data_IF_903498854715
#
_entry.id   IF_903498854715
#
_cell.length_a   1.000
_cell.length_b   1.000
_cell.length_c   1.000
_cell.angle_alpha   90.00
_cell.angle_beta   90.00
_cell.angle_gamma   90.00
#
_symmetry.space_group_name_H-M   'P 1'
#
loop_
_entity.id
_entity.type
_entity.pdbx_description
1 polymer ?
#
# COMPACT_ATOMS: atom_id res chain seq x y z
N UNK A 1 -3.37 11.43 14.94
CA UNK A 1 -3.14 11.22 13.62
C UNK A 1 -2.25 12.33 12.66
N UNK A 2 -2.14 11.90 11.61
CA UNK A 2 -0.94 12.80 10.43
C UNK A 2 -2.38 13.43 9.91
N UNK A 3 -1.97 14.72 9.50
CA UNK A 3 -2.25 15.36 8.91
C UNK A 3 -2.00 15.87 7.34
N UNK A 4 -2.91 15.58 6.39
CA UNK A 4 -2.79 15.54 5.00
C UNK A 4 -2.90 16.64 3.84
N UNK A 5 -2.49 17.23 3.57
CA UNK A 5 -2.15 18.04 2.42
C UNK A 5 -1.67 18.02 0.74
N UNK A 6 -2.45 18.84 0.08
CA UNK A 6 -2.50 18.51 -1.43
C UNK A 6 -1.90 19.99 -2.15
N UNK A 7 -0.92 20.14 -2.51
CA UNK A 7 -0.41 21.22 -3.06
C UNK A 7 0.22 20.79 -4.78
N UNK A 8 0.25 21.89 -5.76
CA UNK A 8 0.45 21.56 -7.07
C UNK A 8 -0.34 19.93 -7.25
N UNK A 9 -1.32 19.32 -6.92
CA UNK A 9 -1.35 18.18 -7.70
C UNK A 9 -0.71 17.06 -6.77
N UNK A 10 0.26 16.99 -5.56
CA UNK A 10 0.93 16.26 -4.99
C UNK A 10 0.08 16.26 -3.55
N UNK A 11 0.18 14.92 -2.86
CA UNK A 11 0.11 14.75 -1.73
C UNK A 11 1.07 14.90 -0.64
N UNK A 12 0.84 14.94 0.55
CA UNK A 12 1.89 15.16 1.90
C UNK A 12 1.44 14.64 2.86
N UNK A 13 2.01 14.00 3.74
CA UNK A 13 1.84 14.23 4.99
C UNK A 13 2.65 14.76 5.95
N UNK A 14 1.80 15.58 7.03
CA UNK A 14 2.59 16.00 7.82
C UNK A 14 2.46 14.98 8.85
N UNK A 15 3.48 14.34 9.80
CA UNK A 15 3.63 13.29 10.89
C UNK A 15 3.88 14.06 11.77
N UNK A 16 3.52 14.65 12.69
CA UNK A 16 4.09 14.36 14.34
C UNK A 16 5.04 13.42 14.64
N UNK A 17 6.34 14.13 15.39
CA UNK A 17 7.17 13.12 15.57
C UNK A 17 7.06 12.11 16.33
N UNK A 18 6.15 12.10 17.40
CA UNK A 18 5.58 11.75 18.69
C UNK A 18 4.50 9.98 17.92
N UNK A 19 4.12 10.39 16.49
CA UNK A 19 3.85 9.17 15.72
C UNK A 19 4.74 8.79 14.94
N UNK A 20 5.71 8.86 15.03
CA UNK A 20 6.95 8.53 14.51
C UNK A 20 7.34 7.20 15.32
N UNK A 21 7.76 5.76 14.98
CA UNK A 21 8.51 4.50 15.55
C UNK A 21 7.47 3.64 16.22
N UNK A 22 6.21 3.95 15.72
CA UNK A 22 5.02 3.05 16.31
C UNK A 22 4.62 2.75 14.50
N UNK A 23 3.82 1.24 15.06
CA UNK A 23 3.03 0.62 14.41
C UNK A 23 1.86 1.00 13.77
N UNK A 24 1.45 0.58 12.77
CA UNK A 24 -0.08 0.90 12.30
C UNK A 24 -0.66 -0.32 11.63
N UNK A 25 -1.87 -0.37 11.32
CA UNK A 25 -2.75 -0.99 10.78
C UNK A 25 -3.42 -0.81 9.62
N UNK A 26 -3.69 -1.36 8.43
CA UNK A 26 -3.69 -1.42 6.77
C UNK A 26 -4.63 -2.23 6.83
N UNK A 27 -6.31 -1.93 6.42
CA UNK A 27 -7.11 -2.57 5.80
C UNK A 27 -7.37 -2.05 4.37
N UNK A 28 -7.80 -2.58 3.54
CA UNK A 28 -8.24 -2.78 2.10
C UNK A 28 -9.44 -3.07 1.87
N UNK A 29 -10.41 -2.32 1.64
CA UNK A 29 -11.44 -2.88 0.78
C UNK A 29 -12.04 -1.90 -0.16
N UNK A 30 -12.30 -3.18 -1.32
CA UNK A 30 -12.29 -2.92 -2.43
C UNK A 30 -14.16 -2.48 -3.16
N UNK A 31 -14.19 -1.20 -3.04
CA UNK A 31 -15.29 -0.93 -2.95
C UNK A 31 -16.44 -0.74 -4.22
N UNK A 32 -15.77 -0.89 -5.49
CA UNK A 32 -16.15 -0.96 -7.05
C UNK A 32 -15.05 -1.92 -7.71
N UNK A 33 -15.40 -2.02 -8.17
CA UNK A 33 -14.69 -2.86 -9.44
C UNK A 33 -15.32 -3.11 -10.58
N UNK A 34 -14.83 -3.41 -12.08
CA UNK A 34 -15.08 -4.03 -13.16
C UNK A 34 -16.27 -5.84 -13.19
N UNK A 35 -17.39 -5.15 -14.15
CA UNK A 35 -18.11 -6.79 -13.63
C UNK A 35 -17.58 -7.94 -14.09
N UNK A 36 -17.66 -8.81 -12.91
CA UNK A 36 -17.07 -10.50 -13.23
C UNK A 36 -18.35 -10.76 -13.24
N UNK A 37 -18.75 -11.70 -14.39
CA UNK A 37 -20.16 -12.97 -14.43
C UNK A 37 -19.98 -13.81 -13.75
N UNK A 38 -18.91 -14.19 -13.12
CA UNK A 38 -18.60 -15.19 -12.53
C UNK A 38 -17.13 -15.14 -11.80
N UNK A 39 -17.11 -15.37 -10.85
CA UNK A 39 -16.26 -15.51 -9.37
C UNK A 39 -15.45 -17.07 -9.38
N UNK A 40 -14.62 -17.40 -10.18
CA UNK A 40 -13.78 -18.67 -9.86
C UNK A 40 -13.18 -19.06 -8.68
N UNK A 41 -12.90 -20.35 -8.15
CA UNK A 41 -12.39 -20.74 -7.44
C UNK A 41 -11.36 -20.50 -7.32
N UNK A 42 -10.60 -20.24 -8.21
CA UNK A 42 -9.15 -20.08 -8.50
C UNK A 42 -8.49 -19.07 -7.99
N UNK A 43 -9.61 -17.92 -8.13
CA UNK A 43 -9.11 -16.76 -7.40
C UNK A 43 -9.77 -16.05 -6.16
N UNK A 44 -9.72 -15.64 -5.33
CA UNK A 44 -9.79 -15.39 -3.64
C UNK A 44 -9.96 -13.99 -3.58
N UNK A 45 -9.85 -13.13 -4.20
CA UNK A 45 -9.71 -11.78 -3.97
C UNK A 45 -9.93 -11.16 -5.25
N UNK A 46 -9.80 -9.73 -5.18
CA UNK A 46 -10.26 -8.68 -6.43
C UNK A 46 -11.13 -8.11 -6.61
N UNK A 47 -12.48 -8.38 -5.76
CA UNK A 47 -14.02 -8.13 -5.97
C UNK A 47 -14.38 -7.17 -5.41
N UNK A 48 -15.06 -6.33 -5.60
CA UNK A 48 -16.05 -5.84 -4.70
C UNK A 48 -17.12 -6.12 -3.90
N UNK A 49 -16.18 -5.35 -2.37
CA UNK A 49 -16.79 -5.83 -0.61
C UNK A 49 -15.42 -6.87 -0.56
N UNK A 50 -14.65 -7.67 -1.67
CA UNK A 50 -13.64 -7.89 -0.44
C UNK A 50 -13.17 -7.14 0.08
N UNK A 51 -12.68 -7.55 1.39
CA UNK A 51 -12.04 -6.80 2.62
C UNK A 51 -10.48 -7.84 2.93
N UNK A 52 -9.56 -7.02 2.70
CA UNK A 52 -8.25 -7.49 2.81
C UNK A 52 -7.39 -6.52 4.19
N UNK A 53 -6.49 -7.44 4.92
CA UNK A 53 -6.25 -7.09 5.78
C UNK A 53 -5.98 -7.67 7.45
N UNK A 54 -5.91 -7.04 8.56
CA UNK A 54 -4.89 -6.35 8.58
C UNK A 54 -3.50 -6.38 8.06
N UNK A 55 -3.03 -5.68 7.55
CA UNK A 55 -1.18 -5.42 6.87
C UNK A 55 -1.08 -4.15 7.90
N UNK A 56 0.29 -4.49 8.20
CA UNK A 56 1.04 -3.82 8.81
C UNK A 56 2.31 -2.63 8.50
N UNK A 57 2.48 -1.77 9.10
CA UNK A 57 3.62 -1.44 8.24
C UNK A 57 4.25 -0.41 10.08
N UNK A 58 5.48 -0.10 9.50
CA UNK A 58 6.10 1.02 10.72
C UNK A 58 6.74 2.04 10.15
N UNK A 59 6.92 3.44 10.85
CA UNK A 59 7.29 4.32 10.30
C UNK A 59 7.93 5.13 10.93
N UNK A 60 9.51 5.27 10.45
CA UNK A 60 10.75 5.64 10.93
C UNK A 60 11.31 6.80 10.66
N UNK A 61 11.98 7.78 11.34
CA UNK A 61 13.05 8.53 10.05
C UNK A 61 14.55 8.23 10.52
N UNK A 62 15.00 8.19 9.50
CA UNK A 62 16.49 8.04 9.75
C UNK A 62 17.33 9.17 8.32
N UNK A 63 18.13 9.24 8.25
CA UNK A 63 19.30 10.18 7.87
C UNK A 63 18.19 11.18 6.95
N UNK A 64 17.77 11.83 7.19
CA UNK A 64 16.67 12.61 6.09
C UNK A 64 15.73 11.91 5.16
N UNK A 65 15.28 11.22 5.54
CA UNK A 65 14.64 10.09 5.34
C UNK A 65 13.16 9.98 6.23
N UNK A 66 11.98 9.43 5.37
CA UNK A 66 10.92 8.53 6.27
C UNK A 66 10.98 6.91 5.52
N UNK A 67 11.23 6.20 6.39
CA UNK A 67 11.22 4.66 5.79
C UNK A 67 9.71 4.04 6.47
N UNK A 68 8.84 3.25 5.61
CA UNK A 68 8.03 2.91 5.71
C UNK A 68 8.87 1.04 5.97
N UNK A 69 8.49 0.21 7.06
CA UNK A 69 9.05 -0.88 7.22
C UNK A 69 8.35 -1.86 7.79
N UNK A 70 8.30 -3.33 7.47
CA UNK A 70 7.68 -4.29 7.97
C UNK A 70 7.74 -4.05 9.84
N UNK A 71 6.46 -4.24 10.66
CA UNK A 71 7.35 -3.90 11.92
C UNK A 71 7.58 -5.41 12.52
N UNK A 72 7.90 -6.56 11.86
CA UNK A 72 8.32 -7.54 12.42
C UNK A 72 7.62 -8.62 13.21
N UNK A 73 6.56 -8.40 13.46
CA UNK A 73 6.01 -8.72 14.54
C UNK A 73 5.48 -10.39 14.61
N UNK A 74 6.07 -11.33 13.48
CA UNK A 74 6.50 -12.79 13.53
C UNK A 74 8.43 -12.79 13.82
N UNK A 75 8.80 -12.13 14.48
CA UNK A 75 10.06 -12.57 15.33
C UNK A 75 10.44 -12.29 16.58
N UNK A 76 9.39 -13.37 17.52
CA UNK A 76 10.10 -13.70 18.67
C UNK A 76 10.87 -13.84 18.92
N UNK A 77 12.30 -13.58 19.63
CA UNK A 77 13.44 -14.25 19.79
C UNK A 77 13.34 -13.92 20.89
N UNK A 78 13.22 -14.88 21.54
CA UNK A 78 13.54 -15.33 23.11
C UNK A 78 14.88 -15.33 23.00
N UNK A 79 15.66 -14.52 24.03
CA UNK A 79 16.93 -14.85 24.39
C UNK A 79 17.58 -16.24 24.96
N UNK A 80 16.56 -17.12 25.48
CA UNK A 80 16.72 -18.79 25.56
C UNK A 80 17.13 -19.50 24.32
N UNK A 81 17.39 -18.64 22.96
CA UNK A 81 17.05 -20.00 21.67
C UNK A 81 18.41 -19.82 21.43
N UNK A 82 19.53 -19.82 22.34
CA UNK A 82 21.04 -20.20 22.00
C UNK A 82 21.89 -19.36 20.74
N UNK A 83 22.40 -20.10 19.92
CA UNK A 83 22.62 -19.60 18.16
C UNK A 83 21.68 -18.69 17.43
N UNK A 84 20.32 -19.69 17.69
CA UNK A 84 19.16 -19.02 16.78
C UNK A 84 18.84 -17.43 17.27
N UNK A 85 19.13 -17.15 18.26
CA UNK A 85 18.96 -16.00 18.73
C UNK A 85 20.33 -15.24 18.12
N UNK A 86 21.54 -15.60 18.27
CA UNK A 86 22.56 -15.15 17.95
C UNK A 86 22.56 -14.66 16.44
N UNK A 87 22.40 -15.70 15.62
CA UNK A 87 22.52 -15.25 13.94
C UNK A 87 20.99 -14.43 13.72
N UNK A 88 19.70 -14.51 14.75
CA UNK A 88 18.81 -13.41 14.32
C UNK A 88 19.14 -12.04 14.43
N UNK A 89 20.13 -12.15 15.64
CA UNK A 89 20.48 -10.29 16.23
C UNK A 89 21.67 -9.97 14.86
N UNK A 90 22.24 -11.02 13.91
CA UNK A 90 23.00 -11.14 13.10
C UNK A 90 22.71 -10.56 11.46
N UNK A 91 21.33 -10.96 11.35
CA UNK A 91 20.33 -10.98 10.11
C UNK A 91 19.59 -9.35 10.29
N UNK A 92 20.15 -8.36 9.36
CA UNK A 92 19.29 -7.30 9.41
C UNK A 92 17.70 -7.73 9.15
N UNK A 93 16.90 -7.17 10.03
CA UNK A 93 15.72 -8.58 10.10
C UNK A 93 14.23 -7.17 9.27
N UNK A 94 14.82 -5.49 9.63
CA UNK A 94 13.76 -5.03 8.99
C UNK A 94 13.44 -4.66 7.87
N UNK A 95 12.64 -5.60 6.89
CA UNK A 95 12.10 -5.47 5.54
C UNK A 95 11.80 -4.08 5.01
N UNK A 96 12.51 -3.06 4.29
CA UNK A 96 11.99 -1.81 3.99
C UNK A 96 11.60 -1.55 2.88
N UNK A 97 9.46 -1.10 2.67
CA UNK A 97 8.93 -0.79 2.04
C UNK A 97 9.25 0.24 0.72
N UNK A 98 9.34 1.10 1.72
CA UNK A 98 9.61 2.04 1.07
C UNK A 98 10.72 3.22 1.82
N UNK A 99 11.32 4.34 1.44
CA UNK A 99 12.39 5.47 1.79
C UNK A 99 11.88 6.34 1.20
N UNK A 100 11.10 7.73 1.51
CA UNK A 100 10.56 8.68 1.04
C UNK A 100 12.20 9.87 1.88
N UNK A 101 12.15 10.63 0.50
CA UNK A 101 12.97 12.05 1.02
C UNK A 101 11.90 12.63 2.24
N UNK A 102 12.76 13.10 3.50
CA UNK A 102 11.78 14.26 4.11
C UNK A 102 11.82 15.26 3.39
N UNK A 103 10.82 16.11 3.30
CA UNK A 103 10.54 17.71 2.08
C UNK A 103 10.79 19.16 3.32
N UNK A 104 10.16 18.74 4.12
CA UNK A 104 10.73 19.55 5.60
C UNK A 104 10.63 19.25 6.56
N UNK A 105 11.26 19.97 7.76
CA UNK A 105 10.84 19.41 9.19
C UNK A 105 10.78 20.98 9.78
N UNK A 106 9.66 20.62 10.83
CA UNK A 106 9.51 22.22 11.37
C UNK A 106 8.52 21.78 12.72
N UNK A 107 8.77 22.40 14.15
CA UNK A 107 7.72 22.13 15.28
C UNK A 107 7.58 20.97 15.79
N UNK A 108 8.48 19.66 15.65
CA UNK A 108 8.10 18.42 15.98
C UNK A 108 7.22 18.00 14.64
N UNK A 109 7.26 18.14 13.98
CA UNK A 109 6.23 17.71 12.22
C UNK A 109 7.50 17.09 11.48
N UNK A 110 7.04 16.53 11.05
CA UNK A 110 7.97 15.69 9.52
C UNK A 110 6.87 15.83 8.43
N UNK A 111 7.44 16.42 6.84
CA UNK A 111 6.35 16.83 6.01
C UNK A 111 7.25 15.76 5.07
N UNK A 112 6.89 14.82 4.21
CA UNK A 112 6.84 14.22 3.33
C UNK A 112 5.80 13.60 2.13
N UNK A 113 5.98 13.80 0.42
CA UNK A 113 5.61 13.86 0.00
C UNK A 113 4.95 12.02 -0.17
N UNK A 114 3.70 11.45 -0.11
CA UNK A 114 2.90 10.29 -0.29
C UNK A 114 2.07 9.84 -1.02
N UNK A 115 1.89 11.00 -2.48
CA UNK A 115 0.91 10.61 -2.51
C UNK A 115 1.02 9.76 -4.06
N UNK A 116 2.40 9.53 -4.62
CA UNK A 116 2.96 8.46 -5.77
C UNK A 116 3.05 7.04 -4.84
N UNK A 117 3.38 7.06 -3.76
CA UNK A 117 3.59 5.65 -2.76
C UNK A 117 2.07 5.31 -2.58
N UNK A 118 1.04 6.21 -2.45
CA UNK A 118 -0.22 5.61 -1.87
C UNK A 118 -0.85 5.00 -3.47
N UNK A 119 -0.56 5.81 -4.49
CA UNK A 119 -1.01 5.19 -5.69
C UNK A 119 -0.55 3.96 -6.37
N UNK A 120 0.42 3.65 -5.74
CA UNK A 120 1.21 3.02 -6.77
C UNK A 120 1.85 1.35 -5.66
N UNK A 121 1.26 2.00 -4.01
CA UNK A 121 2.39 0.79 -3.82
C UNK A 121 1.49 -0.38 -3.29
N UNK A 122 1.77 -1.80 -3.57
CA UNK A 122 0.90 -2.92 -3.17
C UNK A 122 0.15 -2.73 -1.62
N UNK A 123 1.33 -2.18 -0.50
CA UNK A 123 0.14 -2.44 0.84
C UNK A 123 -0.74 -1.81 0.83
N UNK A 124 -1.08 -0.69 -0.09
CA UNK A 124 -2.48 0.34 0.21
C UNK A 124 -3.18 0.00 -0.75
N UNK A 125 -3.25 -1.01 -1.72
CA UNK A 125 -4.28 -1.61 -2.31
C UNK A 125 -4.22 -2.83 -3.02
N UNK A 126 -4.97 -3.36 -2.98
CA UNK A 126 -4.96 -4.98 -3.50
C UNK A 126 -5.32 -5.22 -5.28
N UNK A 127 -4.50 -5.90 -5.87
CA UNK A 127 -4.75 -6.09 -7.42
C UNK A 127 -6.54 -6.86 -7.47
N UNK A 128 -6.78 -6.42 -8.52
CA UNK A 128 -8.42 -6.84 -8.84
C UNK A 128 -7.84 -8.41 -9.06
N UNK A 129 -8.94 -9.24 -9.81
CA UNK A 129 -9.53 -10.52 -10.16
C UNK A 129 -9.30 -10.33 -12.02
N UNK A 130 -7.98 -10.42 -12.39
CA UNK A 130 -7.47 -10.06 -13.69
C UNK A 130 -8.45 -10.84 -14.95
N UNK A 131 -8.25 -12.18 -14.41
CA UNK A 131 -9.01 -12.77 -15.65
C UNK A 131 -10.39 -12.74 -15.83
N UNK A 132 -11.35 -13.05 -14.23
CA UNK A 132 -12.36 -12.82 -14.27
C UNK A 132 -13.07 -11.95 -15.10
N UNK A 133 -12.25 -10.57 -14.59
CA UNK A 133 -12.86 -9.24 -15.46
C UNK A 133 -12.35 -8.56 -16.46
N UNK A 134 -12.02 -9.61 -17.18
CA UNK A 134 -10.93 -9.76 -18.79
C UNK A 134 -10.38 -8.02 -18.77
N UNK A 135 -9.21 -7.95 -17.77
CA UNK A 135 -8.57 -6.65 -17.86
C UNK A 135 -7.57 -7.59 -17.88
N UNK A 136 -6.27 -6.48 -18.24
CA UNK A 136 -4.67 -7.01 -19.10
C UNK A 136 -3.65 -6.21 -17.75
N UNK A 137 -3.80 -4.87 -17.85
CA UNK A 137 -2.74 -4.57 -16.99
C UNK A 137 -3.47 -2.83 -16.56
N UNK A 138 -2.60 -2.62 -15.29
CA UNK A 138 -2.85 -1.10 -14.66
C UNK A 138 -2.45 -0.15 -15.50
N UNK A 139 -3.28 0.91 -15.59
CA UNK A 139 -2.29 2.50 -16.47
C UNK A 139 -2.34 3.27 -14.83
N UNK A 140 -0.71 3.08 -14.27
CA UNK A 140 -0.70 3.65 -12.96
C UNK A 140 -1.15 5.26 -13.15
N UNK A 141 -0.71 5.50 -14.65
CA UNK A 141 -0.64 7.19 -14.28
C UNK A 141 -1.95 7.67 -14.82
N UNK A 142 -3.29 6.89 -15.03
CA UNK A 142 -4.40 7.50 -14.15
C UNK A 142 -4.74 7.18 -13.31
N UNK A 143 -4.46 6.77 -11.92
CA UNK A 143 -4.81 6.44 -11.02
C UNK A 143 -4.34 7.80 -10.09
N UNK A 144 -5.90 8.03 -9.64
CA UNK A 144 -6.24 8.89 -8.47
C UNK A 144 -6.45 8.96 -6.96
N UNK A 145 -6.31 9.63 -6.50
CA UNK A 145 -6.93 9.81 -5.25
C UNK A 145 -7.99 10.67 -4.65
N UNK A 146 -8.96 10.00 -4.84
CA UNK A 146 -10.08 10.76 -5.03
C UNK A 146 -10.69 11.69 -3.34
N UNK A 147 -10.57 10.96 -2.28
CA UNK A 147 -10.83 11.20 -1.13
C UNK A 147 -9.76 11.14 -0.22
N UNK A 148 -9.61 11.97 0.93
CA UNK A 148 -8.63 11.91 2.27
C UNK A 148 -9.74 12.17 3.40
N UNK A 149 -9.98 11.18 4.29
CA UNK A 149 -10.63 11.67 5.37
C UNK A 149 -9.46 11.56 6.70
N UNK A 150 -8.86 12.53 7.56
CA UNK A 150 -8.76 11.95 8.49
C UNK A 150 -9.76 12.07 9.68
N UNK A 151 -9.62 10.71 10.88
CA UNK A 151 -10.65 10.80 12.12
C UNK A 151 -9.25 11.05 13.13
N UNK A 152 -9.62 10.64 14.17
CA UNK A 152 -8.98 10.91 15.74
C UNK A 152 -7.80 9.64 15.68
N UNK A 153 -8.00 8.43 14.98
CA UNK A 153 -7.52 7.77 15.03
C UNK A 153 -6.90 6.94 13.77
N UNK A 154 -7.87 7.12 12.83
CA UNK A 154 -7.21 6.44 11.40
C UNK A 154 -7.41 7.91 10.12
N UNK A 155 -6.83 7.45 9.13
CA UNK A 155 -6.98 8.07 7.89
C UNK A 155 -7.86 7.16 6.66
N UNK A 156 -8.92 7.46 6.41
CA UNK A 156 -9.56 6.84 5.80
C UNK A 156 -9.36 7.26 4.45
N UNK A 157 -8.84 6.71 3.13
CA UNK A 157 -8.31 7.03 1.69
C UNK A 157 -9.36 6.29 0.49
N UNK A 158 -9.90 7.13 -0.69
CA UNK A 158 -10.18 6.35 -1.73
C UNK A 158 -9.53 5.97 -2.90
N UNK A 159 -9.04 5.58 -3.35
CA UNK A 159 -8.10 5.43 -4.65
C UNK A 159 -8.67 4.96 -5.60
N UNK A 160 -8.55 5.37 -6.76
CA UNK A 160 -9.07 5.02 -7.88
C UNK A 160 -8.00 4.59 -8.81
N UNK A 161 -8.35 3.04 -9.10
CA UNK A 161 -7.10 2.51 -10.61
C UNK A 161 -7.71 2.42 -11.52
N UNK A 162 -6.71 2.40 -12.33
CA UNK A 162 -7.34 2.36 -13.84
C UNK A 162 -6.65 0.81 -14.25
N UNK A 163 -7.76 0.21 -15.37
CA UNK A 163 -7.03 -0.76 -16.07
C UNK A 163 -7.72 -1.10 -17.14
N UNK A 164 -6.81 -1.42 -18.35
CA UNK A 164 -7.04 -1.93 -19.67
C UNK A 164 -7.68 -2.75 -19.72
N UNK A 165 -8.54 -2.74 -20.79
CA UNK A 165 -9.37 -3.84 -21.41
C UNK A 165 -9.08 -5.05 -21.93
N UNK A 166 -8.55 -6.38 -21.17
CA UNK A 166 -8.44 -7.57 -21.96
C UNK A 166 -8.62 -7.90 -23.44
N UNK A 167 -9.90 -7.34 -23.82
CA UNK A 167 -10.78 -7.71 -25.43
C UNK A 167 -9.99 -7.02 -26.38
N UNK A 168 -8.85 -5.90 -26.06
CA UNK A 168 -8.03 -5.46 -27.21
C UNK A 168 -7.22 -6.24 -26.73
N UNK A 169 -6.44 -7.41 -26.72
CA UNK A 169 -5.35 -8.52 -27.00
C UNK A 169 -5.44 -9.69 -26.87
N UNK A 170 -6.92 -10.27 -26.95
CA UNK A 170 -7.17 -11.09 -27.60
C UNK A 170 -7.08 -11.33 -29.27
N UNK A 171 -6.15 -11.85 -29.85
CA UNK A 171 -6.21 -11.69 -31.19
C UNK A 171 -8.01 -12.96 -31.43
N UNK A 172 -8.38 -12.27 -32.54
CA UNK A 172 -9.89 -12.99 -33.07
C UNK A 172 -8.62 -14.77 -33.79
N UNK A 173 -9.44 -15.96 -33.07
CA UNK A 173 -9.04 -16.98 -33.56
C UNK A 173 -9.03 -16.89 -35.33
N UNK A 174 -8.10 -16.62 -35.42
CA UNK A 174 -8.40 -16.97 -37.36
C UNK A 174 -9.43 -17.88 -37.82
N UNK A 175 -9.95 -17.31 -38.32
CA UNK A 175 -11.17 -18.54 -39.13
C UNK A 175 -9.95 -18.89 -40.04
N UNK A 176 -9.82 -19.97 -39.87
CA UNK A 176 -8.61 -20.72 -40.63
C UNK A 176 -9.93 -21.46 -42.20
N UNK A 177 -9.41 -20.73 -43.24
CA UNK A 177 -10.19 -20.87 -44.79
C UNK A 177 -9.60 -22.21 -45.11
#
# INVERSE_FOLDING_TARGET
MFDTYESDGNMYWAIPDSLLDREYSITTTILQAPESPNRTSETKYGYAGDLIGPMYMALHKRDGKLIIADPQHSLIITDRAGDIGRIAKLTPTERIYRSLPVVAESNGMTLVEIGTTLKCFTLFALEPAYYDMKISARDAKKDTIEDVKGHNDCILLRISRTYRNMTALCPTPGKTI
#
